data_IF_368598670290
#
_entry.id   IF_368598670290
#
_cell.length_a   1.000
_cell.length_b   1.000
_cell.length_c   1.000
_cell.angle_alpha   90.00
_cell.angle_beta   90.00
_cell.angle_gamma   90.00
#
_symmetry.space_group_name_H-M   'P 1'
#
loop_
_entity.id
_entity.type
_entity.pdbx_description
1 polymer ?
#
# COMPACT_ATOMS: atom_id res chain seq x y z
N UNK A 1 -10.59 -26.20 1.95
CA UNK A 1 -9.84 -25.25 1.33
C UNK A 1 -10.59 -23.73 1.20
N UNK A 2 -9.76 -22.79 1.55
CA UNK A 2 -10.28 -22.03 1.89
C UNK A 2 -9.98 -21.13 0.08
N UNK A 3 -10.97 -20.89 -0.32
CA UNK A 3 -10.87 -20.52 -1.78
C UNK A 3 -10.62 -18.72 -2.23
N UNK A 4 -9.20 -18.02 -2.08
CA UNK A 4 -8.72 -16.86 -2.46
C UNK A 4 -8.53 -16.72 -3.70
N UNK A 5 -9.17 -15.69 -4.68
CA UNK A 5 -8.82 -14.62 -5.73
C UNK A 5 -7.90 -13.68 -5.60
N UNK A 6 -7.00 -13.68 -5.97
CA UNK A 6 -6.34 -12.34 -6.58
C UNK A 6 -6.85 -11.59 -8.00
N UNK A 7 -7.58 -10.38 -7.90
CA UNK A 7 -7.95 -9.45 -9.02
C UNK A 7 -6.90 -8.76 -9.36
N UNK A 8 -6.38 -8.56 -10.72
CA UNK A 8 -5.61 -8.49 -11.06
C UNK A 8 -4.34 -9.25 -10.54
N UNK A 9 -4.48 -10.32 -10.42
CA UNK A 9 -3.29 -11.55 -10.19
C UNK A 9 -2.15 -11.20 -11.12
N UNK A 10 -2.12 -11.49 -12.08
CA UNK A 10 -0.73 -11.08 -13.33
C UNK A 10 -0.08 -9.52 -13.42
N UNK A 11 -0.95 -8.78 -12.75
CA UNK A 11 -0.92 -7.64 -12.34
C UNK A 11 0.84 -7.39 -11.45
N UNK A 12 1.71 -5.78 -11.74
CA UNK A 12 2.92 -5.93 -10.28
C UNK A 12 2.70 -6.66 -9.31
N UNK A 13 1.76 -6.05 -8.46
CA UNK A 13 1.61 -6.37 -6.72
C UNK A 13 0.87 -7.83 -7.12
N UNK A 14 -0.47 -8.01 -7.80
CA UNK A 14 -1.16 -9.46 -7.65
C UNK A 14 0.27 -10.31 -8.08
N UNK A 15 1.03 -10.10 -9.15
CA UNK A 15 1.69 -11.45 -9.00
C UNK A 15 2.31 -11.92 -8.18
N UNK A 16 3.15 -11.22 -7.07
CA UNK A 16 3.88 -10.99 -5.87
C UNK A 16 2.78 -11.69 -4.89
N UNK A 17 1.54 -11.51 -4.88
CA UNK A 17 0.71 -12.15 -4.23
C UNK A 17 0.45 -13.45 -4.18
N UNK A 18 0.43 -13.69 -5.32
CA UNK A 18 -0.13 -15.11 -6.13
C UNK A 18 0.77 -16.01 -5.57
N UNK A 19 2.56 -15.67 -6.31
CA UNK A 19 3.43 -16.65 -6.10
C UNK A 19 3.65 -16.37 -4.51
N UNK A 20 3.33 -15.47 -3.25
CA UNK A 20 3.30 -15.82 -1.95
C UNK A 20 2.39 -16.96 -1.53
N UNK A 21 0.95 -16.97 -2.00
CA UNK A 21 -0.19 -17.83 -2.25
C UNK A 21 -0.17 -19.20 -2.40
N UNK A 22 0.32 -19.31 -3.54
CA UNK A 22 0.31 -20.28 -4.20
C UNK A 22 0.41 -21.56 -3.71
N UNK A 23 1.34 -21.92 -2.73
CA UNK A 23 2.19 -22.94 -1.82
C UNK A 23 1.16 -23.10 -0.40
N UNK A 24 0.32 -22.50 -0.37
CA UNK A 24 -0.35 -22.28 1.05
C UNK A 24 -1.74 -23.46 1.06
N UNK A 25 -0.81 -24.74 1.84
CA UNK A 25 -1.65 -25.72 1.77
C UNK A 25 -3.32 -25.29 2.04
N UNK A 26 -3.79 -24.31 3.24
CA UNK A 26 -5.36 -24.30 3.05
C UNK A 26 -6.07 -23.40 2.30
N UNK A 27 -4.81 -22.62 1.13
CA UNK A 27 -5.46 -22.00 0.42
C UNK A 27 -5.97 -22.26 -1.17
N UNK A 28 -6.82 -22.24 -1.34
CA UNK A 28 -7.14 -22.62 -3.27
C UNK A 28 -7.05 -21.46 -3.83
N UNK A 29 -6.10 -21.05 -4.60
CA UNK A 29 -5.56 -19.53 -5.17
C UNK A 29 -6.34 -19.99 -6.81
N UNK A 30 -6.90 -18.65 -6.95
CA UNK A 30 -7.35 -17.97 -8.57
C UNK A 30 -7.02 -16.89 -8.77
N UNK A 31 -6.18 -17.29 -9.64
CA UNK A 31 -5.40 -15.77 -10.07
C UNK A 31 -6.31 -15.38 -11.29
N UNK A 32 -6.80 -13.83 -11.21
CA UNK A 32 -8.24 -13.11 -11.79
C UNK A 32 -7.24 -11.97 -12.43
N UNK A 33 -7.94 -11.79 -13.78
CA UNK A 33 -7.61 -10.94 -14.09
C UNK A 33 -8.09 -10.52 -16.01
N UNK A 34 -8.29 -9.67 -16.81
CA UNK A 34 -9.22 -9.82 -18.11
C UNK A 34 -8.42 -10.18 -18.88
N UNK A 35 -6.81 -10.59 -19.07
CA UNK A 35 -6.11 -10.98 -19.71
C UNK A 35 -5.83 -12.54 -19.62
N UNK A 36 -6.56 -13.55 -20.71
CA UNK A 36 -6.72 -14.96 -20.06
C UNK A 36 -5.30 -15.43 -20.68
N UNK A 37 -4.58 -15.13 -21.07
CA UNK A 37 -2.97 -15.41 -21.60
C UNK A 37 -2.19 -15.39 -20.36
N UNK A 38 -2.15 -13.92 -19.97
CA UNK A 38 -1.27 -13.68 -18.53
C UNK A 38 -1.72 -14.48 -17.71
N UNK A 39 -2.86 -14.72 -16.95
CA UNK A 39 -3.53 -14.94 -16.18
C UNK A 39 -2.73 -16.70 -16.31
N UNK A 40 -3.39 -17.38 -17.20
CA UNK A 40 -2.42 -19.02 -17.54
C UNK A 40 -1.22 -19.17 -17.28
N UNK A 41 -0.43 -18.20 -18.15
CA UNK A 41 0.91 -18.21 -18.07
C UNK A 41 1.64 -18.11 -16.64
N UNK A 42 0.99 -17.13 -15.82
CA UNK A 42 0.99 -16.94 -14.44
C UNK A 42 0.77 -18.40 -13.45
N UNK A 43 -0.09 -18.53 -13.82
CA UNK A 43 -0.92 -19.89 -13.46
C UNK A 43 0.20 -21.25 -13.57
N UNK A 44 0.12 -21.61 -14.77
CA UNK A 44 1.33 -22.37 -15.32
C UNK A 44 2.42 -22.33 -14.24
N UNK A 45 2.97 -20.97 -14.62
CA UNK A 45 4.31 -20.66 -13.69
C UNK A 45 4.34 -20.96 -12.49
N UNK A 46 3.03 -20.90 -11.51
CA UNK A 46 3.43 -21.28 -10.52
C UNK A 46 2.40 -22.78 -10.00
N UNK A 47 2.35 -23.59 -11.15
CA UNK A 47 2.56 -25.01 -11.26
C UNK A 47 0.56 -25.26 -10.35
N UNK A 48 -0.19 -24.23 -10.85
CA UNK A 48 -1.60 -24.36 -10.63
C UNK A 48 -2.53 -25.23 -11.59
N UNK A 49 -3.15 -25.43 -11.15
CA UNK A 49 -4.69 -26.19 -12.16
C UNK A 49 -4.82 -24.87 -13.61
N UNK A 50 -5.08 -25.14 -14.26
CA UNK A 50 -5.90 -24.49 -15.29
C UNK A 50 -6.87 -23.85 -14.90
N UNK A 51 -7.31 -24.73 -14.32
CA UNK A 51 -8.69 -23.86 -14.25
C UNK A 51 -8.60 -22.75 -12.96
N UNK A 52 -7.49 -22.22 -12.23
CA UNK A 52 -7.13 -21.74 -11.25
C UNK A 52 -6.73 -20.48 -11.46
N UNK A 53 -6.55 -20.66 -13.40
CA UNK A 53 -6.65 -19.24 -14.11
C UNK A 53 -8.13 -18.55 -14.30
N UNK A 54 -8.36 -17.49 -14.23
CA UNK A 54 -10.01 -16.66 -14.44
C UNK A 54 -10.25 -15.82 -15.06
N UNK A 55 -11.20 -15.71 -16.01
CA UNK A 55 -10.87 -14.13 -16.73
C UNK A 55 -12.11 -13.60 -16.00
N UNK A 56 -11.68 -12.66 -15.24
CA UNK A 56 -12.58 -11.39 -14.20
C UNK A 56 -11.98 -9.95 -14.68
N UNK A 57 -13.51 -9.22 -14.80
CA UNK A 57 -13.45 -7.52 -15.04
C UNK A 57 -13.99 -7.41 -13.93
N UNK A 58 -13.23 -6.05 -13.44
CA UNK A 58 -13.07 -5.68 -11.86
C UNK A 58 -14.74 -4.48 -12.59
N UNK A 59 -15.24 -4.37 -13.56
CA UNK A 59 -15.91 -3.23 -13.92
C UNK A 59 -17.45 -4.38 -13.95
N UNK A 60 -17.08 -5.59 -14.40
CA UNK A 60 -18.35 -6.54 -14.90
C UNK A 60 -19.61 -6.10 -13.90
N UNK A 61 -20.70 -6.10 -13.77
CA UNK A 61 -22.03 -5.78 -13.23
C UNK A 61 -22.04 -7.45 -12.67
N UNK A 62 -21.84 -8.32 -13.27
CA UNK A 62 -22.24 -9.81 -12.93
C UNK A 62 -21.38 -10.03 -12.13
N UNK A 63 -20.27 -9.40 -11.33
CA UNK A 63 -19.31 -9.75 -10.75
C UNK A 63 -19.46 -10.24 -9.60
N UNK A 64 -20.52 -10.30 -8.22
CA UNK A 64 -20.98 -10.80 -7.23
C UNK A 64 -21.46 -12.56 -7.35
N UNK A 65 -22.50 -12.56 -8.82
CA UNK A 65 -22.43 -13.96 -9.23
C UNK A 65 -21.18 -14.65 -9.33
N UNK A 66 -20.39 -13.96 -10.47
CA UNK A 66 -19.03 -14.76 -11.04
C UNK A 66 -18.25 -15.35 -9.57
N UNK A 67 -18.21 -14.34 -8.65
CA UNK A 67 -17.46 -14.59 -7.06
C UNK A 67 -18.02 -16.10 -6.50
N UNK A 68 -19.23 -15.96 -6.49
CA UNK A 68 -20.08 -16.89 -5.80
C UNK A 68 -19.80 -18.57 -6.73
N UNK A 69 -19.97 -18.07 -8.09
CA UNK A 69 -19.99 -19.65 -9.16
C UNK A 69 -18.62 -20.07 -8.58
N UNK A 70 -17.45 -19.31 -8.41
CA UNK A 70 -16.16 -19.56 -7.93
C UNK A 70 -15.81 -19.56 -6.81
N UNK A 71 -16.97 -19.67 -5.96
CA UNK A 71 -16.51 -20.32 -4.85
C UNK A 71 -15.67 -19.40 -3.80
N UNK A 72 -15.83 -17.98 -4.19
CA UNK A 72 -14.52 -17.40 -3.95
C UNK A 72 -14.94 -17.03 -2.15
N UNK A 73 -13.86 -16.98 -0.90
CA UNK A 73 -14.23 -16.36 -0.21
C UNK A 73 -13.43 -15.31 0.53
N UNK A 74 -12.59 -15.24 -0.33
CA UNK A 74 -11.53 -14.05 0.10
C UNK A 74 -11.66 -13.26 -1.34
N UNK A 75 -11.65 -12.04 -1.54
CA UNK A 75 -11.11 -11.37 -2.68
C UNK A 75 -10.21 -10.34 -2.71
N UNK A 76 -8.86 -10.55 -2.92
CA UNK A 76 -8.08 -9.56 -2.82
C UNK A 76 -7.89 -8.34 -4.13
N UNK A 77 -7.92 -7.42 -3.98
CA UNK A 77 -8.04 -6.49 -5.06
C UNK A 77 -6.84 -5.53 -5.20
N UNK A 78 -6.21 -5.92 -6.63
CA UNK A 78 -4.86 -5.27 -6.75
C UNK A 78 -4.96 -4.71 -7.94
N UNK A 79 -6.14 -3.92 -8.50
CA UNK A 79 -6.57 -3.72 -10.16
C UNK A 79 -6.48 -2.21 -9.80
N UNK A 80 -5.80 -1.54 -9.58
CA UNK A 80 -5.83 -0.37 -9.09
C UNK A 80 -5.88 0.77 -10.81
N UNK A 81 -5.46 1.93 -10.83
CA UNK A 81 -5.67 2.91 -9.49
C UNK A 81 -6.72 2.94 -9.23
N UNK A 82 -6.58 3.46 -7.70
CA UNK A 82 -7.70 3.59 -6.47
C UNK A 82 -8.41 4.87 -6.91
N UNK A 83 -7.42 5.61 -6.81
CA UNK A 83 -8.11 7.60 -6.85
C UNK A 83 -8.98 7.54 -8.02
N UNK A 84 -10.15 8.32 -7.23
CA UNK A 84 -11.65 8.64 -7.46
C UNK A 84 -12.29 7.61 -8.14
N UNK A 85 -12.00 6.26 -7.30
CA UNK A 85 -12.82 4.99 -7.88
C UNK A 85 -13.99 4.98 -7.09
N UNK A 86 -15.32 4.09 -7.68
CA UNK A 86 -15.86 3.32 -6.87
C UNK A 86 -15.86 2.33 -5.87
N UNK A 87 -16.56 1.84 -4.94
CA UNK A 87 -16.53 0.75 -4.57
C UNK A 87 -17.04 -0.32 -4.99
N UNK A 88 -17.11 -0.33 -6.47
CA UNK A 88 -18.15 -1.67 -6.73
C UNK A 88 -17.41 -2.80 -7.13
N UNK A 89 -16.54 -3.24 -6.93
CA UNK A 89 -15.67 -4.43 -6.51
C UNK A 89 -15.88 -4.50 -4.47
N UNK A 90 -15.82 -4.06 -3.89
CA UNK A 90 -15.93 -3.72 -2.79
C UNK A 90 -17.54 -4.51 -2.12
N UNK A 91 -18.17 -3.85 -3.07
CA UNK A 91 -19.84 -4.06 -2.87
C UNK A 91 -20.09 -5.06 -3.44
N UNK A 92 -19.55 -5.51 -4.16
CA UNK A 92 -19.81 -7.44 -4.61
C UNK A 92 -19.20 -8.30 -4.40
N UNK A 93 -18.31 -7.92 -3.86
CA UNK A 93 -17.64 -9.19 -2.34
C UNK A 93 -18.81 -9.13 -1.38
N UNK A 94 -18.98 -8.05 -1.01
CA UNK A 94 -20.02 -7.65 0.18
C UNK A 94 -21.43 -8.63 -0.51
N UNK A 95 -21.78 -8.61 -1.52
CA UNK A 95 -23.25 -9.32 -2.27
C UNK A 95 -22.81 -10.40 -1.90
N UNK A 96 -21.66 -11.18 -2.89
CA UNK A 96 -21.55 -12.45 -3.21
C UNK A 96 -21.27 -12.78 -1.54
N UNK A 97 -21.01 -12.64 -0.49
CA UNK A 97 -20.71 -13.18 1.11
C UNK A 97 -19.17 -12.91 0.77
N UNK A 98 -18.39 -12.90 0.64
CA UNK A 98 -16.89 -12.72 0.34
C UNK A 98 -16.09 -11.93 1.23
N UNK A 99 -14.95 -12.00 1.62
CA UNK A 99 -14.24 -10.91 2.87
C UNK A 99 -13.56 -10.52 1.33
N UNK A 100 -13.00 -8.77 1.31
CA UNK A 100 -12.51 -8.31 0.71
C UNK A 100 -11.23 -8.02 1.22
N UNK A 101 -9.79 -7.49 0.63
CA UNK A 101 -8.98 -6.93 0.45
C UNK A 101 -8.05 -6.38 -0.46
N UNK A 102 -8.18 -5.12 -0.26
CA UNK A 102 -7.23 -4.07 -1.54
C UNK A 102 -5.87 -3.65 -0.84
N UNK A 103 -4.94 -2.95 -1.82
CA UNK A 103 -3.91 -2.49 -1.55
C UNK A 103 -4.11 -0.87 -2.18
N UNK A 104 -5.12 -0.57 -1.91
CA UNK A 104 -5.41 0.95 -2.16
C UNK A 104 -4.32 2.30 -1.29
N UNK A 105 -3.64 2.88 -2.04
CA UNK A 105 -2.86 4.00 -1.24
C UNK A 105 -4.03 5.34 -1.63
N UNK A 106 -4.76 5.40 -2.17
CA UNK A 106 -5.42 6.69 -2.15
C UNK A 106 -6.11 7.18 -1.40
N UNK A 107 -5.94 8.39 -1.01
CA UNK A 107 -6.56 8.80 0.68
C UNK A 107 -7.99 8.65 1.12
N UNK A 108 -8.80 9.34 -0.21
CA UNK A 108 -10.57 9.28 0.15
C UNK A 108 -10.89 7.81 -0.24
N UNK A 109 -10.33 7.48 -1.09
CA UNK A 109 -10.50 5.40 -1.18
C UNK A 109 -10.54 4.95 0.13
N UNK A 110 -9.64 4.99 0.44
CA UNK A 110 -8.91 4.30 1.96
C UNK A 110 -9.93 4.06 2.89
N UNK A 111 -9.91 5.85 3.59
CA UNK A 111 -10.44 6.38 4.67
C UNK A 111 -12.40 6.60 4.45
N UNK A 112 -12.80 6.28 3.24
CA UNK A 112 -14.04 6.07 2.40
C UNK A 112 -14.85 5.03 2.64
N UNK A 113 -14.14 4.13 2.88
CA UNK A 113 -14.10 2.24 2.75
C UNK A 113 -15.23 2.38 3.74
N UNK A 114 -15.14 3.03 5.28
CA UNK A 114 -16.07 3.13 6.08
C UNK A 114 -17.95 3.09 5.67
N UNK A 115 -17.87 3.57 4.39
CA UNK A 115 -19.45 3.96 4.35
C UNK A 115 -19.78 2.53 3.93
N UNK A 116 -19.30 1.52 3.43
CA UNK A 116 -20.02 0.23 3.54
C UNK A 116 -19.86 -1.15 4.58
N UNK A 117 -19.91 0.18 5.79
CA UNK A 117 -19.18 -0.56 7.08
C UNK A 117 -21.02 -1.32 7.50
N UNK A 118 -21.95 -0.86 7.50
CA UNK A 118 -23.04 -1.45 7.72
C UNK A 118 -23.68 -2.47 6.63
N UNK A 119 -23.55 -2.42 5.69
CA UNK A 119 -23.59 -3.26 4.66
C UNK A 119 -22.36 -4.83 4.87
N UNK A 120 -21.33 -5.15 5.07
CA UNK A 120 -20.41 -5.45 5.34
C UNK A 120 -20.78 -6.35 6.68
N UNK A 121 -21.13 -5.58 7.94
CA UNK A 121 -21.84 -5.91 9.15
C UNK A 121 -23.14 -7.01 8.83
N UNK A 122 -23.52 -6.49 8.07
CA UNK A 122 -25.12 -7.38 7.81
C UNK A 122 -25.16 -8.72 7.16
N UNK A 123 -23.38 -8.77 6.40
CA UNK A 123 -23.36 -10.23 5.47
C UNK A 123 -21.90 -10.86 6.21
N UNK A 124 -22.11 -10.42 7.57
CA UNK A 124 -21.09 -11.10 8.61
C UNK A 124 -19.52 -11.09 7.53
N UNK A 125 -19.32 -10.56 6.98
CA UNK A 125 -17.97 -10.40 6.27
C UNK A 125 -16.80 -8.81 6.63
N UNK A 126 -15.60 -9.06 6.40
CA UNK A 126 -14.62 -8.25 6.86
C UNK A 126 -13.72 -7.61 5.40
N UNK A 127 -14.35 -6.20 5.39
CA UNK A 127 -13.82 -5.40 4.13
C UNK A 127 -12.55 -4.90 4.69
N UNK A 128 -11.52 -4.93 4.09
CA UNK A 128 -10.12 -4.02 4.02
C UNK A 128 -9.71 -2.97 2.89
N UNK A 129 -9.61 -1.91 3.42
CA UNK A 129 -9.32 -1.08 2.11
C UNK A 129 -7.39 -0.67 3.10
N UNK A 130 -6.56 -0.98 1.78
CA UNK A 130 -5.34 -0.37 2.11
C UNK A 130 -4.34 -1.25 2.98
N UNK A 131 -4.58 -2.59 2.36
CA UNK A 131 -3.51 -3.68 3.52
C UNK A 131 -2.57 -3.97 2.47
N UNK A 132 -1.38 -2.49 2.39
CA UNK A 132 0.00 -1.98 1.99
C UNK A 132 0.93 -1.62 3.06
N UNK A 133 1.94 -1.02 2.37
CA UNK A 133 3.05 -0.57 3.43
C UNK A 133 2.39 0.79 4.15
N UNK A 134 1.29 1.65 3.58
CA UNK A 134 0.41 2.47 4.31
C UNK A 134 -0.83 2.06 3.79
N UNK A 135 -1.84 2.21 4.66
CA UNK A 135 -1.67 2.55 6.28
C UNK A 135 -0.96 1.16 7.38
N UNK A 136 -1.21 0.18 6.93
CA UNK A 136 -1.15 -1.32 7.24
C UNK A 136 0.19 -1.08 8.37
N UNK A 137 1.46 -1.15 7.48
CA UNK A 137 2.81 -0.89 7.98
C UNK A 137 2.99 -0.20 9.10
N UNK A 138 2.72 1.20 8.30
CA UNK A 138 3.16 2.15 9.26
C UNK A 138 2.26 2.19 10.10
N UNK A 139 1.25 2.30 10.60
CA UNK A 139 0.17 1.84 11.41
C UNK A 139 0.91 0.67 12.48
N UNK A 140 1.08 -0.12 11.87
CA UNK A 140 1.47 -1.63 13.15
C UNK A 140 2.78 -0.85 13.60
N UNK A 141 3.88 -0.36 13.21
CA UNK A 141 4.87 0.52 13.59
C UNK A 141 4.72 1.17 14.38
N UNK A 142 3.58 2.34 14.53
CA UNK A 142 3.56 3.00 15.62
C UNK A 142 3.08 2.57 16.52
N UNK A 143 1.55 1.56 16.48
CA UNK A 143 1.01 1.18 17.48
C UNK A 143 2.12 0.08 18.07
N UNK A 144 3.21 -0.88 17.74
CA UNK A 144 4.57 -1.43 18.82
C UNK A 144 5.10 -0.11 19.34
N UNK A 145 5.36 0.92 19.68
CA UNK A 145 5.41 2.12 20.08
C UNK A 145 5.31 2.87 20.79
N UNK A 146 3.89 3.10 20.25
CA UNK A 146 3.05 4.13 21.08
C UNK A 146 2.83 4.05 22.47
N UNK A 147 3.20 3.09 23.01
CA UNK A 147 2.61 2.52 24.20
C UNK A 147 3.79 3.19 25.33
N UNK A 148 5.02 3.26 24.68
CA UNK A 148 6.32 3.75 25.56
C UNK A 148 6.30 5.46 25.46
N UNK A 149 4.97 5.82 25.20
CA UNK A 149 5.00 7.19 25.29
C UNK A 149 4.20 7.95 25.79
N UNK A 150 4.07 8.70 26.94
CA UNK A 150 3.06 9.63 27.77
C UNK A 150 2.85 10.65 26.70
N UNK A 151 3.19 11.36 25.92
CA UNK A 151 2.28 11.97 24.73
C UNK A 151 3.28 11.73 23.55
N UNK A 152 2.78 11.20 22.61
CA UNK A 152 3.58 11.29 21.45
C UNK A 152 3.06 12.71 20.55
N UNK A 153 4.17 13.22 19.97
CA UNK A 153 3.79 14.71 19.48
C UNK A 153 3.92 15.26 17.63
N UNK A 154 4.81 13.92 17.35
CA UNK A 154 5.26 13.41 16.02
C UNK A 154 5.27 12.22 15.58
N UNK A 155 5.11 11.65 14.26
CA UNK A 155 5.05 10.82 13.46
C UNK A 155 5.54 11.35 11.99
N UNK A 156 6.77 11.38 11.47
CA UNK A 156 7.23 11.76 10.45
C UNK A 156 7.79 10.01 9.65
N UNK A 157 7.05 9.84 8.36
CA UNK A 157 7.33 8.56 8.06
C UNK A 157 7.64 8.47 6.16
N UNK A 158 8.13 7.60 5.41
CA UNK A 158 8.09 7.50 4.01
C UNK A 158 8.42 6.58 3.57
N UNK A 159 8.69 6.66 1.83
CA UNK A 159 9.48 5.52 1.50
C UNK A 159 10.13 6.27 0.53
N UNK A 160 11.56 5.09 0.21
CA UNK A 160 11.98 5.42 -1.11
C UNK A 160 12.30 3.92 -1.49
N UNK A 161 12.04 4.19 -2.69
CA UNK A 161 11.98 2.98 -3.83
C UNK A 161 13.19 2.73 -4.29
N UNK A 162 13.54 1.28 -4.82
CA UNK A 162 14.72 1.04 -5.12
C UNK A 162 14.56 1.35 -7.00
N UNK A 163 15.43 0.74 -7.46
CA UNK A 163 15.43 1.15 -9.16
C UNK A 163 14.37 0.84 -10.02
N UNK A 164 14.05 -0.64 -9.50
CA UNK A 164 12.43 -1.13 -10.46
C UNK A 164 11.19 -0.27 -9.80
N UNK A 165 10.85 0.69 -10.78
CA UNK A 165 10.07 1.80 -10.77
C UNK A 165 8.14 0.42 -10.38
N UNK A 166 7.46 1.14 -9.74
CA UNK A 166 6.24 0.47 -9.59
C UNK A 166 5.33 0.44 -10.76
N UNK A 167 4.35 -0.43 -11.15
CA UNK A 167 3.28 -0.46 -11.81
C UNK A 167 3.09 0.66 -12.38
N UNK A 168 2.29 0.75 -14.05
CA UNK A 168 2.09 2.10 -14.37
C UNK A 168 0.73 2.59 -13.73
N UNK A 169 0.10 2.14 -12.84
CA UNK A 169 -1.20 2.26 -12.25
C UNK A 169 -0.87 2.84 -11.07
N UNK A 170 0.05 2.40 -10.31
CA UNK A 170 0.24 3.03 -9.55
C UNK A 170 1.15 4.06 -9.17
N UNK A 171 2.11 4.54 -10.65
CA UNK A 171 2.73 5.78 -10.98
C UNK A 171 1.90 6.75 -11.70
N UNK A 172 0.28 6.21 -12.09
CA UNK A 172 -0.31 7.03 -12.46
C UNK A 172 -1.23 7.19 -11.14
N UNK A 173 -1.56 6.76 -10.55
CA UNK A 173 -1.92 7.48 -9.10
C UNK A 173 -1.10 8.19 -8.23
N UNK A 174 -0.05 8.22 -8.13
CA UNK A 174 0.69 8.98 -7.58
C UNK A 174 1.29 10.25 -8.30
N UNK A 175 0.82 10.48 -9.66
CA UNK A 175 0.96 11.73 -10.10
C UNK A 175 0.01 12.39 -10.92
N UNK A 176 -1.00 11.72 -9.91
CA UNK A 176 -2.74 12.41 -10.13
C UNK A 176 -3.00 13.30 -8.84
N UNK A 177 -1.90 13.54 -8.22
CA UNK A 177 -2.23 14.68 -7.36
C UNK A 177 -0.49 15.47 -7.01
N UNK A 178 0.25 15.09 -7.98
CA UNK A 178 1.28 15.96 -8.15
C UNK A 178 0.85 17.71 -8.55
N UNK A 179 1.71 18.48 -7.59
CA UNK A 179 1.65 19.94 -7.43
C UNK A 179 0.14 20.48 -6.99
N UNK A 180 -1.07 19.38 -6.69
CA UNK A 180 -1.89 19.90 -6.14
C UNK A 180 -1.80 19.72 -4.76
N UNK A 181 -2.80 20.68 -4.15
CA UNK A 181 -3.00 21.36 -2.84
C UNK A 181 -3.60 19.64 -2.30
N UNK A 182 -3.02 19.29 -1.07
CA UNK A 182 -3.47 18.72 -0.37
C UNK A 182 -3.46 18.83 1.47
N UNK A 183 -4.61 18.69 2.11
CA UNK A 183 -4.09 18.61 3.91
C UNK A 183 -3.38 17.75 4.41
N UNK A 184 -2.40 18.02 5.66
CA UNK A 184 -1.42 17.70 6.53
C UNK A 184 -1.61 18.10 7.70
N UNK A 185 -1.61 17.36 8.70
CA UNK A 185 -1.51 17.44 10.27
C UNK A 185 -0.07 18.16 10.75
N UNK A 186 -0.04 19.58 10.83
CA UNK A 186 1.20 19.94 11.64
C UNK A 186 0.78 21.17 12.59
N UNK A 187 1.71 20.77 13.44
CA UNK A 187 1.52 21.98 14.83
C UNK A 187 0.09 21.64 15.26
N UNK A 188 -0.65 20.54 15.30
CA UNK A 188 -2.33 20.47 15.67
C UNK A 188 -3.25 21.44 14.96
N UNK A 189 -3.13 21.29 13.85
CA UNK A 189 -3.77 22.13 13.08
C UNK A 189 -3.94 21.41 11.06
N UNK A 190 -4.75 21.65 10.93
CA UNK A 190 -4.71 21.23 8.95
C UNK A 190 -3.99 22.21 8.42
N UNK A 191 -3.18 21.90 7.78
CA UNK A 191 -2.24 22.86 6.43
C UNK A 191 -2.32 22.09 5.31
N UNK A 192 -2.09 23.23 4.54
CA UNK A 192 -2.22 22.80 3.45
C UNK A 192 -0.55 22.36 2.67
N UNK A 193 -0.42 21.67 1.65
CA UNK A 193 1.11 21.48 1.86
C UNK A 193 0.75 21.03 -0.34
N UNK A 194 1.31 20.39 -0.73
CA UNK A 194 1.20 20.49 -2.16
C UNK A 194 2.21 19.15 -2.63
N UNK A 195 1.66 17.95 -3.85
CA UNK A 195 2.31 16.71 -4.11
C UNK A 195 3.84 17.02 -4.64
N UNK A 196 4.80 16.29 -4.32
CA UNK A 196 5.94 16.11 -4.51
C UNK A 196 6.86 17.39 -4.52
N UNK A 197 6.38 17.90 -3.66
CA UNK A 197 6.66 19.34 -3.29
C UNK A 197 7.54 18.90 -2.04
N UNK A 198 8.01 20.21 -1.40
CA UNK A 198 8.62 19.98 -0.07
C UNK A 198 9.89 18.99 0.36
N UNK A 199 10.79 19.65 -0.53
CA UNK A 199 11.81 18.75 -1.25
C UNK A 199 12.66 18.71 0.02
N UNK A 200 12.90 16.97 0.59
CA UNK A 200 14.06 17.07 2.05
C UNK A 200 14.95 16.12 1.33
N UNK A 201 15.80 15.55 2.50
CA UNK A 201 16.75 14.55 2.31
C UNK A 201 16.57 14.20 3.50
N UNK A 202 16.07 12.73 3.21
CA UNK A 202 16.26 11.62 4.64
C UNK A 202 17.65 10.49 4.33
N UNK A 203 18.50 10.54 5.86
CA UNK A 203 19.54 9.90 5.60
C UNK A 203 19.24 8.43 6.20
N UNK A 204 18.82 7.44 5.48
CA UNK A 204 18.21 6.17 5.67
C UNK A 204 20.05 5.04 6.35
N UNK A 205 19.75 4.25 7.31
CA UNK A 205 20.67 3.32 7.83
C UNK A 205 21.42 3.17 6.46
N UNK A 206 22.87 2.33 6.57
CA UNK A 206 23.78 1.78 5.55
C UNK A 206 23.03 0.16 5.10
N UNK A 207 23.17 -0.12 3.95
CA UNK A 207 23.45 0.85 2.48
C UNK A 207 22.80 1.95 2.08
N UNK A 208 22.00 2.37 2.67
CA UNK A 208 20.91 2.70 1.39
C UNK A 208 21.27 4.48 1.65
N UNK A 209 21.80 5.13 2.53
CA UNK A 209 22.53 6.36 2.63
C UNK A 209 21.07 7.37 2.13
N UNK A 210 21.62 8.62 2.12
CA UNK A 210 20.85 9.61 1.87
C UNK A 210 19.72 9.62 0.60
N UNK A 211 18.84 9.81 0.59
CA UNK A 211 17.39 9.82 -0.55
C UNK A 211 17.05 11.13 -0.81
N UNK A 212 16.66 11.48 -1.85
CA UNK A 212 15.51 12.92 -1.80
C UNK A 212 14.37 12.17 -1.34
N UNK A 213 13.55 13.18 -0.85
CA UNK A 213 12.04 12.64 -0.51
C UNK A 213 11.33 13.96 -0.48
N UNK A 214 9.71 13.82 -0.88
CA UNK A 214 9.07 15.03 -1.19
C UNK A 214 7.42 14.83 -0.55
N UNK A 215 6.46 15.51 -0.09
CA UNK A 215 5.36 15.43 0.77
C UNK A 215 4.47 14.42 -0.52
N UNK A 216 3.56 13.74 0.06
CA UNK A 216 2.53 12.97 -0.77
C UNK A 216 1.64 12.87 0.10
N UNK A 217 0.42 12.70 -0.79
CA UNK A 217 -0.99 12.32 -0.20
C UNK A 217 -1.21 10.99 -0.18
N UNK A 218 -1.60 10.31 1.20
CA UNK A 218 -1.99 9.12 1.68
C UNK A 218 -2.68 8.95 2.63
N UNK A 219 -3.45 7.82 3.15
CA UNK A 219 -4.79 7.62 3.79
C UNK A 219 -3.92 7.83 5.26
N UNK A 220 -3.10 7.28 5.77
CA UNK A 220 -2.23 7.72 7.30
C UNK A 220 -2.33 9.42 7.52
N UNK A 221 -2.35 10.03 6.69
CA UNK A 221 -2.02 11.59 6.84
C UNK A 221 -3.80 11.67 7.81
N UNK A 222 -4.91 11.52 7.37
CA UNK A 222 -6.09 11.61 7.96
C UNK A 222 -6.44 10.73 9.03
N UNK A 223 -5.82 9.28 9.24
CA UNK A 223 -6.27 8.16 9.90
C UNK A 223 -5.54 8.23 10.93
N UNK A 224 -4.64 8.74 11.02
CA UNK A 224 -3.24 8.61 12.14
C UNK A 224 -3.79 10.07 13.41
N UNK A 225 -4.09 11.25 13.15
CA UNK A 225 -4.44 11.87 14.04
C UNK A 225 -5.95 11.75 14.98
N UNK A 226 -6.86 11.02 13.95
CA UNK A 226 -7.58 10.65 14.94
C UNK A 226 -7.16 9.01 15.74
N UNK A 227 -6.33 8.38 15.58
CA UNK A 227 -6.04 7.06 15.98
C UNK A 227 -4.98 7.73 16.95
N UNK A 228 -4.16 8.23 16.86
CA UNK A 228 -3.22 8.66 18.05
C UNK A 228 -3.13 10.17 18.62
N UNK A 229 -4.18 10.32 19.69
CA UNK A 229 -5.00 11.88 19.98
C UNK A 229 -4.18 12.82 20.37
N UNK A 230 -2.73 12.88 20.44
CA UNK A 230 -1.83 13.34 21.54
C UNK A 230 -0.79 13.76 20.53
N UNK A 231 -0.81 13.72 19.06
CA UNK A 231 -0.03 13.74 17.93
C UNK A 231 -0.62 15.09 17.28
N UNK A 232 0.74 15.82 17.01
CA UNK A 232 0.81 17.29 16.99
C UNK A 232 1.25 17.21 15.31
N UNK A 233 2.23 16.72 15.02
CA UNK A 233 2.04 16.37 13.50
C UNK A 233 2.10 15.13 12.72
N UNK A 234 1.69 14.88 11.67
CA UNK A 234 1.79 13.90 10.93
C UNK A 234 2.10 13.77 9.68
N UNK A 235 3.59 13.77 8.89
CA UNK A 235 3.87 14.14 7.23
C UNK A 235 4.09 12.59 7.58
N UNK A 236 4.29 12.48 5.52
CA UNK A 236 5.30 11.20 4.92
C UNK A 236 5.55 12.20 3.40
N UNK A 237 6.55 11.02 2.93
CA UNK A 237 7.42 11.75 2.33
C UNK A 237 7.52 10.17 1.43
N UNK A 238 7.54 10.39 0.41
CA UNK A 238 8.10 9.76 -0.79
C UNK A 238 9.65 10.22 -1.87
N UNK A 239 10.08 9.06 -2.30
CA UNK A 239 11.28 9.23 -2.86
C UNK A 239 11.50 8.12 -3.85
N UNK A 240 12.32 8.36 -4.61
CA UNK A 240 13.28 7.63 -6.02
C UNK A 240 14.38 7.45 -5.86
N UNK A 241 14.85 5.85 -6.46
CA UNK A 241 16.13 5.56 -6.41
C UNK A 241 17.29 6.72 -7.04
N UNK A 242 16.49 7.40 -8.10
CA UNK A 242 17.20 8.24 -8.96
C UNK A 242 16.74 9.54 -8.42
N UNK A 243 18.14 10.31 -8.31
CA UNK A 243 18.00 11.59 -7.08
C UNK A 243 17.39 12.53 -8.65
N UNK A 244 18.72 12.48 -9.69
CA UNK A 244 17.99 13.57 -10.69
C UNK A 244 15.98 12.84 -11.02
N UNK A 245 16.17 12.01 -11.36
CA UNK A 245 14.32 11.51 -11.60
C UNK A 245 13.00 11.84 -10.61
N UNK A 246 13.93 12.03 -9.09
CA UNK A 246 13.03 12.85 -7.96
C UNK A 246 13.00 14.50 -8.20
N UNK A 247 14.03 15.15 -8.60
CA UNK A 247 14.41 16.28 -8.54
C UNK A 247 13.21 17.07 -10.16
N UNK A 248 13.07 15.83 -11.31
CA UNK A 248 12.42 16.39 -12.48
C UNK A 248 11.24 16.53 -12.09
N UNK A 249 10.27 15.01 -11.49
CA UNK A 249 9.45 14.94 -10.65
C UNK A 249 8.91 16.25 -9.92
N UNK A 250 9.76 16.96 -8.63
CA UNK A 250 9.10 17.85 -8.23
C UNK A 250 9.03 19.50 -9.12
N UNK A 251 10.25 19.26 -10.45
CA UNK A 251 9.98 20.42 -11.23
C UNK A 251 8.44 20.25 -11.91
N UNK A 252 8.23 19.36 -12.53
CA UNK A 252 7.04 19.21 -12.75
C UNK A 252 5.72 19.33 -12.28
N UNK A 253 5.96 19.06 -10.72
CA UNK A 253 5.02 19.49 -9.77
C UNK A 253 4.99 20.69 -9.45
N UNK A 254 6.39 21.85 -9.59
CA UNK A 254 6.10 23.04 -9.94
C UNK A 254 5.67 23.66 -10.34
N UNK A 255 5.35 23.64 -12.07
CA UNK A 255 4.60 23.43 -13.24
C UNK A 255 3.31 23.47 -13.12
N UNK A 256 2.81 22.28 -11.70
CA UNK A 256 1.50 21.94 -11.85
C UNK A 256 0.98 23.08 -10.97
N UNK A 257 1.61 23.28 -9.63
CA UNK A 257 1.65 24.12 -8.76
C UNK A 257 1.05 25.57 -9.55
N UNK A 258 2.24 25.80 -10.29
CA UNK A 258 2.25 27.50 -11.02
C UNK A 258 0.89 27.47 -11.95
N UNK A 259 0.59 26.42 -12.14
CA UNK A 259 -0.93 26.60 -13.13
C UNK A 259 -0.49 26.62 -14.95
N UNK A 260 1.14 26.01 -15.04
CA UNK A 260 1.37 26.17 -16.24
C UNK A 260 1.37 24.86 -16.98
N UNK A 261 0.60 23.59 -15.86
CA UNK A 261 0.52 22.21 -16.86
C UNK A 261 -0.64 22.07 -15.61
N UNK A 262 -1.55 21.39 -16.35
CA UNK A 262 -2.94 20.91 -15.83
C UNK A 262 -2.52 19.87 -14.87
N UNK A 263 -1.53 18.70 -15.04
CA UNK A 263 -1.46 17.35 -14.12
C UNK A 263 -0.33 16.68 -14.72
N UNK A 264 0.24 16.40 -13.68
CA UNK A 264 1.41 14.87 -14.41
C UNK A 264 0.75 14.09 -14.73
N UNK A 265 -0.39 13.16 -14.60
CA UNK A 265 -0.63 12.24 -15.53
C UNK A 265 0.01 11.40 -16.59
N UNK A 266 -0.53 12.72 -17.47
CA UNK A 266 0.15 12.79 -18.82
C UNK A 266 1.68 11.99 -19.00
N UNK A 267 2.37 12.33 -18.12
CA UNK A 267 3.53 12.10 -18.17
C UNK A 267 4.09 10.85 -17.41
N UNK A 268 3.00 9.93 -16.57
CA UNK A 268 3.29 8.78 -16.19
C UNK A 268 3.78 7.81 -17.25
N UNK A 269 3.00 7.22 -18.42
CA UNK A 269 3.57 6.52 -19.17
C UNK A 269 4.73 6.66 -19.89
N UNK A 270 5.10 8.17 -20.19
CA UNK A 270 6.45 8.28 -20.34
C UNK A 270 7.45 7.77 -19.88
N UNK A 271 7.82 8.76 -18.50
CA UNK A 271 8.63 8.75 -17.76
C UNK A 271 8.82 7.37 -16.98
N UNK A 272 7.48 6.46 -16.85
CA UNK A 272 7.83 4.81 -16.59
C UNK A 272 8.69 3.91 -17.63
N UNK A 273 8.71 4.02 -18.73
CA UNK A 273 9.45 3.57 -19.84
C UNK A 273 10.52 4.08 -19.69
N UNK A 274 11.29 5.38 -19.71
CA UNK A 274 12.72 5.86 -19.51
C UNK A 274 12.87 5.29 -18.26
N UNK A 275 12.27 5.36 -17.13
CA UNK A 275 12.82 4.64 -15.76
C UNK A 275 12.90 3.04 -15.64
N UNK A 276 12.31 2.54 -17.05
CA UNK A 276 12.79 1.05 -16.89
C UNK A 276 13.88 0.89 -17.93
N UNK A 277 14.11 1.88 -18.55
CA UNK A 277 15.06 1.72 -19.72
C UNK A 277 16.69 2.25 -18.93
N UNK A 278 16.10 2.65 -17.98
CA UNK A 278 17.76 3.41 -16.85
C UNK A 278 18.05 2.33 -15.65
N UNK A 279 16.78 1.50 -15.36
CA UNK A 279 16.46 1.00 -14.12
C UNK A 279 18.05 0.41 -13.83
N UNK A 280 19.23 -0.42 -15.13
CA UNK A 280 20.15 -0.43 -14.72
C UNK A 280 21.35 -0.27 -14.35
N UNK A 281 21.30 1.33 -14.27
CA UNK A 281 22.19 2.17 -13.58
C UNK A 281 21.52 3.00 -12.22
N UNK A 282 20.54 2.40 -11.69
CA UNK A 282 20.10 2.93 -10.30
C UNK A 282 20.43 1.74 -9.16
N UNK A 283 20.60 1.86 -8.04
CA UNK A 283 20.33 0.99 -6.93
C UNK A 283 18.95 0.85 -6.86
N UNK A 284 19.38 -1.01 -6.58
CA UNK A 284 18.27 -1.88 -6.47
C UNK A 284 17.57 -1.80 -4.99
N UNK A 285 18.12 -1.10 -4.25
CA UNK A 285 17.79 -0.67 -2.63
C UNK A 285 16.40 0.11 -2.87
N UNK A 286 15.94 0.33 -1.71
CA UNK A 286 14.20 0.76 -1.37
C UNK A 286 14.48 0.65 0.38
N UNK A 287 14.05 1.82 0.92
CA UNK A 287 13.66 1.58 2.34
C UNK A 287 12.17 2.66 2.63
N UNK A 288 11.66 2.39 3.61
CA UNK A 288 10.81 2.97 4.62
C UNK A 288 11.35 3.13 5.94
N UNK A 289 10.96 4.55 6.33
CA UNK A 289 11.34 4.42 7.58
C UNK A 289 9.85 5.02 7.99
N UNK A 290 9.63 5.13 9.76
CA UNK A 290 8.69 6.02 10.97
C UNK A 290 9.88 6.37 11.99
N UNK A 291 9.50 7.62 11.91
CA UNK A 291 10.37 8.09 13.07
C UNK A 291 9.08 8.92 14.13
N UNK A 292 9.27 8.56 15.88
CA UNK A 292 8.44 9.29 16.24
C UNK A 292 9.00 9.95 17.36
N UNK A 293 8.49 11.26 17.66
CA UNK A 293 9.25 11.93 18.63
C UNK A 293 8.16 12.55 19.63
N UNK A 294 8.73 12.36 21.04
CA UNK A 294 7.58 13.06 22.06
C UNK A 294 8.32 13.07 23.17
N UNK A 295 7.16 12.88 24.31
CA UNK A 295 7.17 12.46 25.98
C UNK A 295 7.38 11.12 25.97
N UNK A 296 8.25 10.51 26.99
CA UNK A 296 8.33 9.06 26.96
C UNK A 296 7.58 9.20 28.39
N UNK A 297 7.32 7.94 29.03
CA UNK A 297 6.87 7.42 29.98
C UNK A 297 7.48 8.27 31.06
N UNK A 298 8.86 8.15 31.02
CA UNK A 298 9.71 8.97 32.21
C UNK A 298 10.05 10.11 32.38
N UNK A 299 9.08 10.86 31.75
CA UNK A 299 9.23 13.03 31.16
C UNK A 299 10.19 13.02 30.62
N UNK A 300 10.87 12.03 30.10
CA UNK A 300 12.39 12.20 28.84
C UNK A 300 11.50 12.62 27.81
N UNK A 301 12.69 13.26 27.20
CA UNK A 301 12.43 13.27 25.18
C UNK A 301 12.71 11.61 24.54
N UNK A 302 11.54 11.11 23.97
CA UNK A 302 11.88 9.84 23.39
C UNK A 302 11.87 10.05 22.06
N UNK A 303 12.61 9.38 21.09
CA UNK A 303 12.73 9.21 19.53
C UNK A 303 12.86 8.10 19.61
N UNK A 304 11.88 7.69 18.17
CA UNK A 304 12.78 6.00 17.69
C UNK A 304 12.47 6.42 16.27
N UNK A 305 13.60 5.99 15.45
CA UNK A 305 13.93 5.51 14.79
C UNK A 305 13.87 4.41 13.80
N UNK A 306 12.85 3.36 13.56
CA UNK A 306 12.21 2.52 12.76
C UNK A 306 12.33 2.65 11.24
N UNK A 307 13.48 1.49 10.70
CA UNK A 307 13.22 1.58 9.43
C UNK A 307 13.56 -0.24 8.65
N UNK A 308 12.65 -0.11 7.67
CA UNK A 308 12.44 -1.60 6.69
C UNK A 308 13.98 -0.70 5.59
N UNK A 309 14.64 -2.13 5.33
CA UNK A 309 15.67 -2.04 3.92
C UNK A 309 15.58 -2.75 3.10
N UNK A 310 15.39 -2.91 1.77
CA UNK A 310 14.87 -3.80 1.10
C UNK A 310 15.93 -3.72 0.02
N UNK A 311 16.51 -4.85 -0.44
CA UNK A 311 18.04 -5.08 -1.42
C UNK A 311 17.55 -5.90 -2.53
N UNK A 312 18.34 -5.94 -3.32
CA UNK A 312 18.05 -7.19 -4.63
C UNK A 312 16.47 -7.34 -5.15
N UNK A 313 15.93 -5.95 -5.47
CA UNK A 313 14.92 -5.50 -5.97
C UNK A 313 13.65 -5.83 -5.15
N UNK A 314 13.71 -6.44 -3.55
CA UNK A 314 12.85 -7.02 -3.19
C UNK A 314 11.71 -6.00 -2.51
N UNK A 315 12.35 -4.78 -2.75
CA UNK A 315 11.28 -3.70 -2.37
C UNK A 315 9.77 -3.48 -2.57
N UNK A 316 9.31 -4.33 -4.18
CA UNK A 316 7.80 -4.45 -4.24
C UNK A 316 7.48 -5.18 -3.78
N UNK A 317 7.71 -6.34 -2.94
CA UNK A 317 7.03 -7.56 -1.98
C UNK A 317 6.58 -6.55 -0.57
N UNK A 318 7.14 -5.49 -0.34
CA UNK A 318 6.45 -5.03 1.26
C UNK A 318 4.97 -4.43 0.82
N UNK A 319 4.71 -3.93 -0.09
CA UNK A 319 3.65 -3.32 -0.03
C UNK A 319 2.50 -4.57 -0.10
N UNK A 320 2.77 -5.89 0.02
CA UNK A 320 2.54 -6.78 -0.64
C UNK A 320 2.03 -7.93 0.86
N UNK A 321 2.93 -7.46 2.29
CA UNK A 321 2.95 -7.72 3.40
C UNK A 321 1.78 -8.23 3.74
N UNK A 322 0.89 -6.78 3.85
CA UNK A 322 -0.22 -7.00 4.75
C UNK A 322 -1.39 -7.94 3.96
N UNK A 323 -1.54 -7.39 2.62
CA UNK A 323 -2.88 -8.67 1.68
C UNK A 323 -2.74 -9.90 2.49
N UNK A 324 -1.27 -10.88 1.60
CA UNK A 324 -0.53 -11.99 2.24
C UNK A 324 -1.11 -12.03 3.64
N UNK A 325 -0.76 -11.49 4.59
CA UNK A 325 -1.01 -11.84 5.95
C UNK A 325 -2.60 -12.01 6.43
N UNK A 326 -2.76 -10.97 5.68
CA UNK A 326 -5.07 -11.02 6.25
C UNK A 326 -5.14 -12.17 5.45
N UNK A 327 -5.05 -12.42 4.13
CA UNK A 327 -5.63 -13.71 3.39
C UNK A 327 -5.27 -14.71 4.42
N UNK A 328 -3.90 -15.04 4.33
CA UNK A 328 -3.62 -16.35 5.35
C UNK A 328 -4.26 -16.62 6.60
N UNK A 329 -4.42 -15.39 7.59
CA UNK A 329 -5.61 -14.81 8.88
C UNK A 329 -6.57 -15.61 8.91
N UNK A 330 -7.67 -15.32 7.53
CA UNK A 330 -8.54 -15.57 7.00
C UNK A 330 -8.90 -17.13 6.85
N UNK A 331 -7.70 -17.60 5.85
CA UNK A 331 -7.87 -19.12 5.49
C UNK A 331 -7.32 -20.01 6.75
N UNK A 332 -6.85 -19.38 7.83
CA UNK A 332 -6.50 -20.29 9.12
C UNK A 332 -8.20 -20.07 10.08
N UNK A 333 -9.30 -19.20 9.65
CA UNK A 333 -10.22 -19.45 10.42
C UNK A 333 -10.11 -17.97 11.88
N UNK A 334 -8.98 -17.53 11.48
CA UNK A 334 -8.74 -16.04 12.45
C UNK A 334 -10.04 -15.00 12.28
N UNK A 335 -10.66 -14.65 13.70
CA UNK A 335 -12.01 -14.07 13.41
C UNK A 335 -11.38 -12.78 13.73
N UNK A 336 -11.24 -11.74 12.06
CA UNK A 336 -11.18 -10.85 12.15
C UNK A 336 -12.51 -9.86 11.96
N UNK A 337 -12.52 -8.50 12.63
CA UNK A 337 -13.88 -7.73 12.93
C UNK A 337 -14.34 -7.75 11.71
N UNK A 338 -15.85 -7.78 12.04
CA UNK A 338 -16.55 -7.77 10.48
C UNK A 338 -17.39 -6.20 10.68
N UNK A 339 -17.42 -5.77 9.18
CA UNK A 339 -17.36 -4.75 8.73
C UNK A 339 -16.42 -4.36 7.81
N UNK A 340 -16.74 -2.90 7.41
CA UNK A 340 -15.58 -2.33 6.35
C UNK A 340 -14.80 -1.08 6.95
N UNK A 341 -13.54 -1.25 6.91
CA UNK A 341 -12.08 -0.65 7.64
C UNK A 341 -11.36 0.16 6.95
N UNK A 342 -10.48 0.64 7.26
CA UNK A 342 -8.63 0.54 6.62
C UNK A 342 -8.46 0.00 7.65
N UNK A 343 -7.05 -0.51 6.57
CA UNK A 343 -6.08 -1.59 7.20
C UNK A 343 -5.42 -1.00 8.19
N UNK A 344 -5.64 -0.75 9.47
CA UNK A 344 -5.05 0.42 10.59
C UNK A 344 -5.00 -0.90 11.91
N UNK A 345 -4.22 -1.34 12.70
CA UNK A 345 -4.16 -1.97 13.93
C UNK A 345 -4.73 -3.51 13.69
N UNK A 346 -4.71 -4.02 12.54
CA UNK A 346 -5.52 -5.43 12.30
C UNK A 346 -4.16 -6.50 12.29
N UNK A 347 -2.88 -5.79 12.09
CA UNK A 347 -1.73 -6.17 11.87
C UNK A 347 -0.47 -6.36 13.01
N UNK A 348 0.35 -6.49 13.38
CA UNK A 348 1.63 -6.48 14.16
C UNK A 348 2.64 -6.82 13.01
N UNK A 349 3.58 -5.64 13.74
CA UNK A 349 4.87 -5.79 12.62
C UNK A 349 5.32 -6.91 12.08
N UNK A 350 5.71 -8.05 13.08
CA UNK A 350 5.60 -9.43 13.29
C UNK A 350 4.70 -10.16 12.22
N UNK A 351 3.42 -9.80 12.00
CA UNK A 351 2.60 -10.52 11.00
C UNK A 351 2.63 -10.04 9.66
N UNK A 352 2.94 -9.05 9.55
CA UNK A 352 3.48 -8.07 8.46
C UNK A 352 4.41 -8.28 7.52
N UNK A 353 5.52 -8.56 8.80
CA UNK A 353 6.76 -9.29 7.51
C UNK A 353 7.15 -10.47 8.01
N UNK A 354 5.72 -11.22 8.16
CA UNK A 354 6.40 -12.87 8.10
C UNK A 354 6.30 -13.46 6.70
N UNK A 355 5.36 -12.85 5.73
CA UNK A 355 5.38 -13.20 4.03
C UNK A 355 6.96 -12.79 3.96
N UNK A 356 7.63 -11.92 4.22
CA UNK A 356 8.62 -11.47 3.51
C UNK A 356 10.05 -12.32 3.89
N UNK A 357 10.09 -13.12 5.14
CA UNK A 357 11.23 -13.62 5.68
C UNK A 357 12.51 -14.34 4.96
N UNK A 358 11.92 -14.46 3.34
CA UNK A 358 12.83 -15.17 2.89
C UNK A 358 13.46 -14.36 1.79
N UNK A 359 13.46 -13.34 1.88
CA UNK A 359 13.77 -11.71 1.11
C UNK A 359 14.77 -11.06 1.79
N UNK A 360 15.24 -10.19 0.69
CA UNK A 360 16.33 -9.26 1.44
C UNK A 360 15.97 -8.37 2.11
N UNK A 361 15.23 -8.08 3.20
CA UNK A 361 14.37 -6.81 3.47
C UNK A 361 14.83 -7.20 5.37
N UNK A 362 15.22 -6.34 6.31
CA UNK A 362 16.05 -6.44 7.37
C UNK A 362 14.95 -4.54 7.70
N UNK A 363 14.82 -5.27 8.76
CA UNK A 363 14.50 -4.01 9.99
C UNK A 363 15.78 -3.33 10.85
N UNK A 364 15.75 -2.35 11.07
CA UNK A 364 16.84 -1.32 11.78
C UNK A 364 16.07 -0.45 13.03
N UNK A 365 16.44 -0.34 14.02
CA UNK A 365 15.89 0.57 14.82
C UNK A 365 16.91 1.38 15.62
N UNK A 366 16.62 2.74 16.02
CA UNK A 366 17.51 3.47 16.19
C UNK A 366 16.71 4.31 17.30
#
# INVERSE_FOLDING_TARGET
MHTTMVLGGSGFFGERISESLASDLPIRLLVAGRDAAKAGALAARLKLSPSQAVVVDANDPGLAGRLRELGVQTLIHTAGPFQARKYTVAAAAIEAGCHYVDLADGREFVVGIESLDAQARARGVTVISGASSVPALSSAVVDRYVSQYKRLDSIEFGISSGARAPGLATVRGVFSYGGKPFQEWRGGAWRTTYGWLDLRRHLFPPPLGSRWVSSCDIPDLTLFPKRYPTVRTVSFHAGFASGLGHLVVCGLAGLVRARLLPSLTPFAAPLSRISHWLEPLFSDQGGMFVQLDGEGKESNRLFVSWNLLARQNHGPYIPCGAAIALARKLANGANLPKGAMPCVGLLTVKEFLAPLRNLDVREVVE
#
